data_IF_627953691473
#
_entry.id   IF_627953691473
#
_cell.length_a   1.000
_cell.length_b   1.000
_cell.length_c   1.000
_cell.angle_alpha   90.00
_cell.angle_beta   90.00
_cell.angle_gamma   90.00
#
_symmetry.space_group_name_H-M   'P 1'
#
loop_
_entity.id
_entity.type
_entity.pdbx_description
1 polymer ?
#
# COMPACT_ATOMS: atom_id res chain seq x y z
N UNK A 1 -9.79 4.04 21.48
CA UNK A 1 -10.99 3.84 20.97
C UNK A 1 -11.03 4.90 19.90
N UNK A 2 -11.33 5.27 19.26
CA UNK A 2 -11.61 6.42 18.01
C UNK A 2 -12.55 7.21 18.85
N UNK A 3 -11.98 9.00 18.71
CA UNK A 3 -13.10 9.59 19.12
C UNK A 3 -13.00 11.00 18.42
N UNK A 4 -13.91 11.31 17.83
CA UNK A 4 -14.05 12.35 15.94
C UNK A 4 -13.77 13.76 16.96
N UNK A 5 -14.10 13.62 17.58
CA UNK A 5 -13.94 15.14 18.43
C UNK A 5 -12.43 15.70 18.61
N UNK A 6 -11.53 14.93 18.43
CA UNK A 6 -10.20 15.19 18.47
C UNK A 6 -9.13 14.87 17.42
N UNK A 7 -10.37 14.08 16.26
CA UNK A 7 -9.39 14.67 15.13
C UNK A 7 -10.47 14.99 14.08
N UNK A 8 -8.97 15.90 12.93
CA UNK A 8 -9.43 16.77 12.11
C UNK A 8 -9.42 15.71 10.76
N UNK A 9 -8.47 15.40 10.88
CA UNK A 9 -7.87 14.34 9.54
C UNK A 9 -7.66 13.44 9.76
N UNK A 10 -7.74 12.23 8.85
CA UNK A 10 -7.25 10.91 8.90
C UNK A 10 -6.51 10.79 7.54
N UNK A 11 -5.13 10.67 7.73
CA UNK A 11 -3.52 9.78 6.85
C UNK A 11 -4.29 8.38 6.01
N UNK A 12 -3.77 8.11 4.82
CA UNK A 12 -3.76 6.36 4.40
C UNK A 12 -2.86 6.51 4.01
N UNK A 13 -2.05 5.27 3.93
CA UNK A 13 -0.84 5.06 3.17
C UNK A 13 -2.14 3.85 2.03
N UNK A 14 -1.37 3.71 0.99
CA UNK A 14 -2.35 2.81 -0.32
C UNK A 14 -2.01 1.56 -0.27
N UNK A 15 -0.79 1.19 -0.52
CA UNK A 15 -0.60 0.18 -0.71
C UNK A 15 -0.44 -1.29 0.28
N UNK A 16 -1.16 -2.04 0.50
CA UNK A 16 -1.32 -3.32 1.77
C UNK A 16 -2.09 -2.54 3.23
N UNK A 17 -2.56 -0.94 2.88
CA UNK A 17 -4.08 0.01 3.74
C UNK A 17 -5.03 -0.27 3.26
N UNK A 18 -5.26 0.83 2.02
CA UNK A 18 -6.35 0.66 0.95
C UNK A 18 -7.02 -0.52 0.26
N UNK A 19 -5.84 -1.08 0.27
CA UNK A 19 -6.13 -2.25 -0.95
C UNK A 19 -5.44 -3.71 -0.50
N UNK A 20 -5.32 -5.05 -1.15
CA UNK A 20 -3.95 -5.64 -0.77
C UNK A 20 -3.36 -5.49 -2.01
N UNK A 21 -2.14 -5.23 -1.68
CA UNK A 21 -1.24 -5.53 -3.25
C UNK A 21 -0.97 -6.65 -3.48
N UNK A 22 -1.02 -7.74 -2.32
CA UNK A 22 -0.82 -9.24 -2.51
C UNK A 22 -1.90 -9.64 -3.24
N UNK A 23 -3.11 -9.13 -3.10
CA UNK A 23 -3.93 -10.20 -3.80
C UNK A 23 -3.89 -9.90 -5.39
N UNK A 24 -4.00 -8.51 -5.80
CA UNK A 24 -3.48 -7.83 -7.25
C UNK A 24 -2.64 -8.18 -8.01
N UNK A 25 -1.07 -8.71 -7.15
CA UNK A 25 0.03 -9.21 -7.68
C UNK A 25 -0.13 -10.65 -7.63
N UNK A 26 -1.01 -11.79 -6.90
CA UNK A 26 -1.39 -12.67 -7.04
C UNK A 26 -1.95 -13.28 -8.58
N UNK A 27 -2.85 -12.40 -9.01
CA UNK A 27 -3.60 -11.96 -9.89
C UNK A 27 -2.90 -11.42 -11.28
N UNK A 28 -1.68 -10.67 -10.98
CA UNK A 28 -0.76 -10.34 -12.52
C UNK A 28 -0.09 -11.29 -12.79
N UNK A 29 0.94 -12.02 -11.61
CA UNK A 29 1.51 -12.94 -12.29
C UNK A 29 1.36 -13.72 -13.11
N UNK A 30 0.24 -14.65 -13.14
CA UNK A 30 -0.01 -15.35 -14.26
C UNK A 30 0.07 -14.87 -15.79
N UNK A 31 -0.54 -13.53 -16.04
CA UNK A 31 -0.21 -12.88 -17.16
C UNK A 31 1.15 -12.90 -17.37
N UNK A 32 1.94 -12.47 -16.39
CA UNK A 32 3.35 -12.09 -16.88
C UNK A 32 4.39 -12.88 -16.93
N UNK A 33 4.27 -13.65 -16.36
CA UNK A 33 4.21 -15.45 -16.53
C UNK A 33 4.36 -15.79 -17.97
N UNK A 34 2.74 -16.07 -18.36
CA UNK A 34 2.56 -16.52 -19.64
C UNK A 34 3.47 -15.51 -21.14
N UNK A 35 3.65 -14.19 -20.63
CA UNK A 35 4.34 -13.33 -21.46
C UNK A 35 5.83 -13.49 -21.63
N UNK A 36 6.30 -13.42 -20.36
CA UNK A 36 7.50 -12.98 -20.63
C UNK A 36 8.83 -14.76 -19.72
N UNK A 37 8.13 -15.40 -19.21
CA UNK A 37 8.75 -16.70 -18.28
C UNK A 37 8.31 -17.74 -18.64
N UNK A 38 6.92 -18.00 -19.19
CA UNK A 38 6.84 -19.72 -19.12
C UNK A 38 5.53 -19.83 -20.17
N UNK A 39 6.24 -19.47 -21.81
CA UNK A 39 5.08 -19.31 -22.79
C UNK A 39 4.18 -20.94 -23.17
N UNK A 40 4.91 -21.79 -22.57
CA UNK A 40 4.17 -23.48 -23.37
C UNK A 40 4.01 -23.88 -21.73
N UNK A 41 3.37 -23.76 -20.98
CA UNK A 41 3.36 -24.35 -19.35
C UNK A 41 2.00 -24.34 -19.30
N UNK A 42 0.91 -25.39 -18.74
CA UNK A 42 0.34 -25.19 -18.39
C UNK A 42 -0.10 -24.69 -17.23
N UNK A 43 -1.47 -24.06 -17.33
CA UNK A 43 -1.75 -23.66 -16.10
C UNK A 43 -1.76 -23.54 -14.55
N UNK A 44 -1.84 -24.99 -14.58
CA UNK A 44 -1.24 -25.41 -13.04
C UNK A 44 0.32 -25.09 -12.67
N UNK A 45 1.20 -25.39 -13.61
CA UNK A 45 2.46 -24.97 -13.45
C UNK A 45 2.07 -23.51 -13.28
N UNK A 46 1.58 -22.28 -13.98
CA UNK A 46 1.71 -20.84 -14.14
C UNK A 46 1.62 -20.94 -12.57
N UNK A 47 0.35 -21.30 -12.28
CA UNK A 47 -0.40 -21.00 -10.99
C UNK A 47 0.06 -21.43 -9.44
N UNK A 48 1.07 -22.39 -9.40
CA UNK A 48 2.03 -22.48 -8.42
C UNK A 48 3.22 -21.93 -8.92
N UNK A 49 3.50 -21.39 -9.84
CA UNK A 49 4.73 -20.32 -9.68
C UNK A 49 4.62 -19.01 -9.11
N UNK A 50 3.23 -18.64 -9.46
CA UNK A 50 2.62 -16.91 -9.14
C UNK A 50 2.50 -17.43 -7.78
N UNK A 51 2.00 -18.76 -7.07
CA UNK A 51 2.13 -19.12 -5.88
C UNK A 51 3.49 -18.76 -4.86
N UNK A 52 4.24 -19.29 -5.58
CA UNK A 52 5.74 -19.83 -4.88
C UNK A 52 5.61 -17.77 -5.15
N UNK A 53 5.86 -17.31 -5.96
CA UNK A 53 6.41 -15.85 -6.26
C UNK A 53 5.64 -14.84 -4.61
N UNK A 54 4.33 -15.25 -4.71
CA UNK A 54 3.67 -14.56 -3.57
C UNK A 54 4.07 -15.09 -2.12
N UNK A 55 4.36 -16.02 -1.99
CA UNK A 55 5.45 -16.86 -0.48
C UNK A 55 6.95 -16.12 -0.15
N UNK A 56 7.37 -15.72 -1.25
CA UNK A 56 8.15 -15.31 -1.67
C UNK A 56 8.53 -13.73 -2.09
N UNK A 57 7.35 -13.08 -1.26
CA UNK A 57 7.31 -11.49 -2.01
C UNK A 57 8.20 -10.42 -0.38
N UNK A 58 8.96 -9.64 -0.90
CA UNK A 58 9.59 -8.88 0.42
C UNK A 58 8.72 -7.59 0.36
N UNK A 59 8.76 -7.17 1.42
CA UNK A 59 7.28 -5.70 1.66
C UNK A 59 7.53 -5.11 0.91
N UNK A 60 8.70 -4.44 0.75
CA UNK A 60 8.93 -2.93 0.28
C UNK A 60 8.62 -3.44 -1.09
N UNK A 61 8.68 -4.21 -2.03
CA UNK A 61 9.09 -4.75 -3.40
C UNK A 61 8.53 -5.93 -3.89
N UNK A 62 7.62 -5.89 -4.87
CA UNK A 62 6.67 -6.97 -5.62
C UNK A 62 7.55 -7.54 -6.48
N UNK A 63 8.72 -7.26 -7.44
CA UNK A 63 8.97 -7.23 -8.33
C UNK A 63 11.05 -7.04 -7.99
N UNK A 64 11.22 -8.13 -7.17
CA UNK A 64 13.00 -7.61 -6.91
C UNK A 64 13.89 -8.96 -7.59
N UNK A 65 15.01 -9.24 -7.90
CA UNK A 65 15.63 -9.69 -8.26
C UNK A 65 16.09 -11.00 -7.99
N UNK A 66 16.52 -11.14 -6.50
CA UNK A 66 16.37 -11.98 -5.52
C UNK A 66 14.99 -13.05 -5.92
N UNK A 67 13.51 -12.47 -5.69
CA UNK A 67 12.72 -13.18 -5.74
C UNK A 67 12.37 -14.20 -6.93
N UNK A 68 12.95 -13.33 -8.63
CA UNK A 68 13.24 -14.37 -9.54
C UNK A 68 13.94 -15.29 -9.48
N UNK A 69 15.41 -15.13 -8.78
CA UNK A 69 16.55 -15.84 -8.95
C UNK A 69 15.89 -17.23 -7.57
N UNK A 70 15.08 -16.76 -6.78
CA UNK A 70 14.62 -17.94 -5.71
C UNK A 70 13.59 -18.45 -6.86
N UNK A 71 12.67 -17.97 -7.52
CA UNK A 71 11.90 -18.50 -8.61
C UNK A 71 12.67 -19.06 -9.86
N UNK A 72 13.66 -19.04 -10.68
CA UNK A 72 13.95 -19.88 -10.97
C UNK A 72 14.64 -21.24 -10.44
N UNK A 73 15.11 -21.77 -9.69
CA UNK A 73 15.61 -22.51 -8.94
C UNK A 73 14.37 -23.83 -8.98
N UNK A 74 13.35 -23.35 -8.71
CA UNK A 74 12.09 -24.13 -8.36
C UNK A 74 11.14 -24.37 -9.78
N UNK A 75 11.10 -23.01 -10.22
CA UNK A 75 10.71 -23.13 -11.57
C UNK A 75 11.42 -22.26 -13.07
N UNK A 76 12.15 -23.17 -13.43
CA UNK A 76 13.42 -22.79 -14.61
C UNK A 76 12.56 -22.11 -15.56
N UNK A 77 12.49 -21.16 -15.98
CA UNK A 77 11.97 -20.54 -16.71
C UNK A 77 12.48 -21.02 -18.84
N UNK A 78 11.38 -21.05 -19.97
CA UNK A 78 11.51 -21.27 -20.99
C UNK A 78 11.70 -20.59 -21.95
N UNK A 79 11.92 -19.00 -21.91
CA UNK A 79 12.30 -18.04 -22.49
C UNK A 79 13.83 -17.63 -21.54
N UNK A 80 14.31 -16.29 -22.54
CA UNK A 80 15.51 -15.47 -21.92
C UNK A 80 14.65 -14.64 -20.67
N UNK A 81 15.03 -14.32 -19.95
CA UNK A 81 14.92 -13.42 -18.69
C UNK A 81 15.03 -12.07 -19.02
N UNK A 82 14.23 -11.30 -19.15
CA UNK A 82 14.52 -9.74 -18.81
C UNK A 82 14.02 -9.37 -17.60
N UNK A 83 14.38 -9.06 -16.42
CA UNK A 83 13.71 -8.45 -15.50
C UNK A 83 13.16 -6.85 -15.39
N UNK A 84 13.42 -6.20 -16.62
CA UNK A 84 12.63 -5.06 -16.72
C UNK A 84 11.43 -5.52 -17.79
N UNK A 85 11.52 -6.11 -18.35
CA UNK A 85 10.14 -6.32 -19.06
C UNK A 85 9.32 -6.76 -18.20
N UNK A 86 9.62 -7.67 -16.84
CA UNK A 86 8.81 -8.17 -15.99
C UNK A 86 7.95 -6.96 -15.01
N UNK A 87 8.79 -6.16 -14.98
CA UNK A 87 8.34 -5.31 -14.25
C UNK A 87 7.55 -3.96 -14.93
N UNK A 88 7.66 -3.51 -15.90
CA UNK A 88 7.12 -3.03 -16.71
C UNK A 88 5.77 -4.12 -16.73
N UNK A 89 5.95 -5.06 -17.45
CA UNK A 89 4.49 -5.48 -17.24
C UNK A 89 3.86 -5.79 -16.07
N UNK A 90 4.48 -5.76 -14.59
CA UNK A 90 3.94 -5.45 -13.29
C UNK A 90 2.96 -4.45 -13.12
N UNK A 91 3.67 -3.26 -13.70
CA UNK A 91 3.40 -1.76 -12.90
C UNK A 91 2.18 -1.50 -14.49
N UNK A 92 2.51 -1.92 -15.44
CA UNK A 92 0.95 -1.73 -16.42
C UNK A 92 -0.11 -2.67 -16.24
N UNK A 93 -0.25 -3.66 -15.82
CA UNK A 93 -1.21 -4.34 -15.18
C UNK A 93 -2.07 -4.39 -14.17
N UNK A 94 -1.00 -3.99 -12.75
CA UNK A 94 -2.04 -4.78 -11.49
C UNK A 94 -2.68 -4.06 -11.08
N UNK A 95 -3.18 -2.54 -11.12
CA UNK A 95 -4.21 -1.27 -11.48
C UNK A 95 -5.32 -2.36 -11.95
N UNK A 96 -5.09 -3.43 -13.06
CA UNK A 96 -6.35 -4.15 -13.62
C UNK A 96 -7.36 -4.69 -11.81
N UNK A 97 -6.22 -5.52 -10.85
CA UNK A 97 -6.42 -6.11 -10.84
C UNK A 97 -6.84 -5.35 -8.91
N UNK A 98 -6.55 -4.53 -8.79
CA UNK A 98 -6.60 -3.49 -7.48
C UNK A 98 -8.01 -3.12 -7.37
N UNK A 99 -8.77 -3.49 -5.87
CA UNK A 99 -9.79 -3.62 -5.43
C UNK A 99 -9.74 -3.18 -4.08
N UNK A 100 -9.97 -1.48 -4.28
CA UNK A 100 -10.55 -0.81 -2.60
C UNK A 100 -10.71 -2.10 -1.31
N UNK A 101 -10.56 -2.27 -0.38
CA UNK A 101 -10.70 -2.39 0.91
C UNK A 101 -12.09 -1.93 1.37
N UNK A 102 -13.34 -2.80 1.56
CA UNK A 102 -14.67 -3.05 1.63
C UNK A 102 -14.77 -1.77 3.09
N UNK A 103 -13.91 -2.64 4.49
CA UNK A 103 -13.98 -2.05 5.30
C UNK A 103 -13.28 -0.30 5.60
N UNK A 104 -12.07 -0.27 4.67
CA UNK A 104 -11.39 1.14 4.79
C UNK A 104 -12.16 1.80 4.01
N UNK A 105 -12.89 1.91 2.89
CA UNK A 105 -13.84 2.22 1.79
C UNK A 105 -15.33 2.98 2.86
N UNK A 106 -15.62 1.92 3.75
CA UNK A 106 -16.47 1.77 4.33
C UNK A 106 -16.22 2.73 5.96
N UNK A 107 -15.28 3.12 6.14
CA UNK A 107 -14.81 3.89 7.07
C UNK A 107 -14.32 4.64 6.78
N UNK A 108 -13.96 5.42 5.22
CA UNK A 108 -13.78 6.83 4.94
C UNK A 108 -14.69 7.70 4.73
N UNK A 109 -15.40 6.91 4.34
CA UNK A 109 -16.44 7.41 3.47
C UNK A 109 -17.90 8.23 5.27
N UNK A 110 -17.77 7.06 5.97
CA UNK A 110 -18.24 7.74 7.03
C UNK A 110 -17.05 8.92 8.16
N UNK A 111 -15.93 8.90 8.36
CA UNK A 111 -14.86 9.75 8.51
C UNK A 111 -15.66 11.44 7.71
N UNK A 112 -15.92 11.23 6.71
CA UNK A 112 -16.05 12.54 5.51
C UNK A 112 -17.59 12.65 5.82
N UNK A 113 -18.50 11.53 6.47
CA UNK A 113 -19.87 11.92 7.09
C UNK A 113 -19.90 13.08 8.13
N UNK A 114 -18.57 12.41 9.24
CA UNK A 114 -18.47 13.21 10.15
C UNK A 114 -17.88 14.27 10.11
N UNK A 115 -17.37 15.03 9.00
CA UNK A 115 -16.69 16.21 8.61
C UNK A 115 -14.97 15.75 8.73
N UNK A 116 -14.92 14.83 9.09
CA UNK A 116 -13.10 15.11 9.34
C UNK A 116 -12.75 14.30 7.37
N UNK A 117 -11.66 15.30 7.25
CA UNK A 117 -10.49 15.59 5.88
C UNK A 117 -10.06 14.13 5.73
N UNK A 118 -10.07 13.79 4.71
CA UNK A 118 -8.94 12.16 4.02
C UNK A 118 -8.32 12.79 3.75
N UNK A 119 -7.06 11.65 3.46
CA UNK A 119 -5.60 11.81 2.40
C UNK A 119 -5.23 10.86 1.80
N UNK A 120 -4.51 10.44 0.95
CA UNK A 120 -3.62 9.72 0.79
C UNK A 120 -2.69 10.03 0.41
N UNK A 121 -1.58 9.05 1.18
CA UNK A 121 0.01 9.58 1.02
C UNK A 121 0.84 8.11 0.63
N UNK A 122 1.21 8.35 -0.84
CA UNK A 122 2.03 6.86 -0.89
C UNK A 122 3.16 7.36 -1.25
N UNK A 123 3.92 6.07 -0.96
CA UNK A 123 5.55 5.92 -1.69
C UNK A 123 5.61 5.88 -3.13
N UNK A 124 5.94 6.49 -3.72
CA UNK A 124 6.20 6.33 -5.40
C UNK A 124 7.09 7.23 -5.64
N UNK A 125 8.03 6.72 -6.79
CA UNK A 125 9.03 7.47 -7.35
C UNK A 125 8.46 8.21 -8.60
N UNK A 126 8.93 9.68 -8.99
CA UNK A 126 8.42 10.59 -10.03
C UNK A 126 8.01 9.87 -11.55
N UNK A 127 8.75 9.16 -12.09
CA UNK A 127 8.44 8.09 -12.75
C UNK A 127 7.21 7.26 -13.13
N UNK A 128 6.50 7.05 -11.91
CA UNK A 128 5.93 6.06 -11.79
C UNK A 128 4.41 6.62 -11.26
N UNK A 129 4.36 8.38 -11.16
CA UNK A 129 3.11 8.88 -11.05
C UNK A 129 1.96 7.80 -11.33
N UNK A 130 2.00 8.28 -13.07
CA UNK A 130 0.82 7.38 -14.15
C UNK A 130 0.10 6.61 -13.34
N UNK A 131 0.80 4.99 -13.20
CA UNK A 131 1.42 3.94 -12.89
C UNK A 131 0.19 3.67 -10.88
N UNK A 132 0.79 5.23 -10.48
CA UNK A 132 -0.07 4.85 -9.03
C UNK A 132 -1.37 5.89 -8.73
N UNK A 133 -1.35 6.88 -9.94
CA UNK A 133 -2.73 7.29 -10.06
C UNK A 133 -3.88 6.67 -10.93
N UNK A 134 -3.69 5.40 -11.73
CA UNK A 134 -4.38 4.65 -12.45
C UNK A 134 -4.73 3.38 -11.40
N UNK A 135 -4.03 3.43 -10.26
CA UNK A 135 -4.19 1.97 -10.02
C UNK A 135 -5.39 3.06 -8.34
N UNK A 136 -5.46 4.19 -7.71
CA UNK A 136 -6.52 4.96 -7.19
C UNK A 136 -7.66 5.13 -7.60
N UNK A 137 -7.23 5.48 -9.08
CA UNK A 137 -8.59 5.83 -9.83
C UNK A 137 -9.46 4.76 -10.24
N UNK A 138 -8.74 3.70 -10.74
CA UNK A 138 -9.46 2.44 -11.14
C UNK A 138 -9.89 1.66 -9.60
N UNK A 139 -9.71 1.85 -8.80
CA UNK A 139 -10.13 1.62 -7.19
C UNK A 139 -11.67 2.55 -7.26
N UNK A 140 -11.42 3.71 -7.72
CA UNK A 140 -12.68 5.00 -7.32
C UNK A 140 -12.38 5.23 -5.93
N UNK A 141 -11.27 5.28 -5.74
CA UNK A 141 -10.63 6.30 -4.51
C UNK A 141 -10.35 7.60 -4.34
N UNK A 142 -10.14 8.45 -5.85
CA UNK A 142 -10.49 9.83 -6.15
C UNK A 142 -11.40 10.67 -5.37
N UNK A 143 -12.48 9.89 -5.31
CA UNK A 143 -13.34 11.53 -4.91
C UNK A 143 -13.87 11.20 -3.67
N UNK A 144 -13.15 10.30 -2.95
CA UNK A 144 -13.05 9.83 -1.16
C UNK A 144 -12.51 10.59 -0.66
N UNK A 145 -11.34 11.43 -1.21
CA UNK A 145 -10.18 11.60 -0.79
C UNK A 145 -9.87 13.17 -1.10
N UNK A 146 -10.15 14.38 0.22
CA UNK A 146 -9.67 15.60 0.15
C UNK A 146 -7.98 16.18 -0.55
N UNK A 147 -7.43 14.95 -0.48
CA UNK A 147 -6.12 15.35 -0.86
C UNK A 147 -5.13 13.76 -1.40
N UNK A 148 -4.40 13.66 -2.38
CA UNK A 148 -3.78 12.98 -2.95
C UNK A 148 -2.15 13.17 -2.88
N UNK A 149 -0.96 12.76 -1.72
CA UNK A 149 0.05 12.86 -2.37
C UNK A 149 0.98 11.94 -2.35
N UNK A 150 1.99 11.69 -3.58
CA UNK A 150 2.88 11.03 -4.18
C UNK A 150 3.58 11.37 -3.72
N UNK A 151 4.93 10.81 -2.66
CA UNK A 151 6.21 11.20 -2.61
C UNK A 151 6.87 11.63 -3.10
N UNK A 152 7.10 11.28 -4.38
CA UNK A 152 8.43 11.85 -5.16
C UNK A 152 8.03 13.43 -5.82
N UNK A 153 6.46 14.27 -5.94
CA UNK A 153 6.18 15.01 -5.55
C UNK A 153 7.12 16.00 -4.90
N UNK A 154 7.08 15.47 -3.40
CA UNK A 154 7.69 16.10 -2.65
C UNK A 154 9.16 16.09 -2.37
N UNK A 155 9.54 15.07 -3.28
CA UNK A 155 11.16 14.76 -3.66
C UNK A 155 11.63 13.70 -2.46
N UNK A 156 10.88 13.38 -1.67
CA UNK A 156 11.28 12.23 -0.40
C UNK A 156 9.92 11.34 -0.18
N UNK A 157 10.42 10.56 0.21
CA UNK A 157 9.58 9.43 0.96
C UNK A 157 9.20 9.09 2.20
N UNK A 158 8.19 8.67 2.52
CA UNK A 158 8.32 8.54 4.26
C UNK A 158 9.54 6.99 4.92
N UNK A 159 9.63 7.36 5.67
CA UNK A 159 9.42 8.13 6.78
C UNK A 159 9.92 9.69 6.92
N UNK A 160 10.06 10.31 5.92
CA UNK A 160 10.68 11.39 6.08
C UNK A 160 9.59 12.47 6.13
N UNK A 161 9.51 13.57 7.58
CA UNK A 161 8.92 14.72 8.00
C UNK A 161 7.91 15.00 6.62
N UNK A 162 8.65 15.75 5.14
CA UNK A 162 8.19 16.77 4.53
C UNK A 162 6.80 16.24 3.70
N UNK A 163 6.72 14.59 4.03
CA UNK A 163 5.86 14.01 3.00
C UNK A 163 4.63 14.36 3.87
N UNK A 164 4.33 14.05 4.95
CA UNK A 164 3.48 14.25 6.22
C UNK A 164 3.02 15.62 6.41
N UNK A 165 3.89 16.69 6.05
CA UNK A 165 3.65 17.69 6.76
C UNK A 165 3.28 18.30 5.15
N UNK A 166 3.11 18.16 4.21
CA UNK A 166 2.97 18.33 3.16
C UNK A 166 1.97 17.91 2.44
N UNK A 167 1.00 16.50 3.33
CA UNK A 167 -0.29 16.25 2.76
C UNK A 167 -1.03 17.44 4.24
N UNK A 168 -0.64 17.33 5.35
CA UNK A 168 -1.70 18.59 6.21
C UNK A 168 -1.62 19.39 6.14
N UNK A 169 -0.38 20.18 5.22
CA UNK A 169 -0.80 21.46 4.52
C UNK A 169 -1.66 22.02 4.10
N UNK A 170 -1.54 20.78 2.99
CA UNK A 170 -2.82 20.88 2.07
C UNK A 170 -3.55 20.98 2.49
N UNK A 171 -4.29 19.86 3.89
CA UNK A 171 -5.53 19.74 4.18
C UNK A 171 -5.62 20.95 5.42
N UNK A 172 -5.09 21.96 5.45
CA UNK A 172 -4.60 23.03 6.60
C UNK A 172 -5.45 22.33 7.55
N UNK A 173 -4.62 21.41 7.99
CA UNK A 173 -4.59 20.85 9.77
C UNK A 173 -3.34 20.51 10.41
N UNK A 174 -3.01 20.55 11.71
CA UNK A 174 -1.92 20.44 12.42
C UNK A 174 -1.90 18.46 12.41
N UNK A 175 -0.59 18.50 12.58
CA UNK A 175 0.14 16.98 12.84
C UNK A 175 -0.79 16.44 13.87
N UNK A 176 -0.47 17.11 14.71
CA UNK A 176 -1.32 16.17 16.00
C UNK A 176 -3.14 16.32 16.70
N UNK A 177 -3.64 17.11 15.11
CA UNK A 177 -4.52 16.36 15.04
C UNK A 177 -4.97 15.31 14.03
N UNK A 178 -3.99 14.45 13.68
CA UNK A 178 -4.32 13.86 12.50
C UNK A 178 -3.60 12.22 12.91
N UNK A 179 -4.75 11.39 12.54
CA UNK A 179 -4.17 10.21 12.11
C UNK A 179 -3.45 9.61 11.42
N UNK A 180 -2.56 8.76 11.25
CA UNK A 180 -2.26 7.91 10.45
C UNK A 180 -2.33 6.53 9.98
N UNK A 181 -3.04 6.23 8.80
CA UNK A 181 -3.22 4.57 8.62
C UNK A 181 -2.23 3.85 7.80
N UNK A 182 -1.39 2.74 8.33
CA UNK A 182 -0.57 2.35 6.86
C UNK A 182 -0.42 0.71 7.86
N UNK A 183 0.25 0.24 6.82
CA UNK A 183 0.88 -1.44 7.11
C UNK A 183 2.43 -1.78 7.76
N UNK A 184 3.27 -0.42 6.58
CA UNK A 184 4.71 -0.34 7.07
C UNK A 184 5.13 -0.04 8.24
N UNK A 185 5.40 -0.51 8.88
CA UNK A 185 5.99 0.01 10.88
C UNK A 185 7.08 1.09 10.45
N UNK A 186 8.21 0.79 9.48
CA UNK A 186 8.87 1.99 9.25
C UNK A 186 8.84 3.09 8.42
N UNK A 187 7.85 2.91 7.39
CA UNK A 187 7.76 4.29 6.56
C UNK A 187 6.63 4.95 7.32
N UNK A 188 5.48 4.20 7.56
CA UNK A 188 4.46 4.67 8.00
C UNK A 188 4.24 5.19 9.65
N UNK A 189 4.34 3.91 10.51
CA UNK A 189 4.07 4.12 11.70
C UNK A 189 5.24 5.13 12.45
N UNK A 190 6.61 4.70 12.15
CA UNK A 190 7.98 5.56 12.35
C UNK A 190 7.50 7.02 11.65
N UNK A 191 7.28 7.16 10.66
CA UNK A 191 7.22 8.69 10.14
C UNK A 191 6.07 9.70 10.30
N UNK A 192 4.62 9.13 10.87
CA UNK A 192 3.41 9.46 11.64
C UNK A 192 4.31 10.13 12.90
N UNK A 193 4.56 8.90 13.42
CA UNK A 193 5.05 9.45 15.31
C UNK A 193 6.16 10.37 15.07
N UNK A 194 7.10 10.59 13.72
CA UNK A 194 7.99 11.88 13.87
C UNK A 194 7.22 12.65 13.50
N UNK A 195 6.12 12.95 12.83
CA UNK A 195 5.32 13.92 12.53
C UNK A 195 4.42 14.49 13.90
N UNK A 196 4.43 13.98 14.85
CA UNK A 196 3.37 14.07 15.72
C UNK A 196 2.01 13.89 16.18
N UNK A 197 1.96 12.72 14.73
CA UNK A 197 0.10 12.26 14.61
C UNK A 197 0.32 10.55 15.64
N UNK A 198 -1.17 10.91 15.84
CA UNK A 198 -1.61 9.37 16.07
C UNK A 198 -1.23 8.41 14.76
N UNK A 199 -0.82 7.18 15.06
CA UNK A 199 -1.04 6.36 14.27
C UNK A 199 -1.81 4.67 14.62
N UNK A 200 -2.38 4.72 13.55
CA UNK A 200 -3.04 2.70 13.26
C UNK A 200 -2.53 2.13 12.23
N UNK A 201 -1.79 0.96 12.91
CA UNK A 201 -0.99 0.19 12.06
C UNK A 201 -1.64 -1.51 11.76
N UNK A 202 -1.95 -1.48 10.64
CA UNK A 202 -2.47 -2.96 10.10
C UNK A 202 -1.34 -3.37 10.26
N UNK A 203 -1.38 -4.46 11.08
CA UNK A 203 -0.14 -5.88 11.11
C UNK A 203 -0.18 -6.39 10.56
N UNK A 204 -0.19 -6.49 9.20
CA UNK A 204 -0.49 -7.47 8.17
C UNK A 204 0.30 -8.75 8.56
N UNK A 205 1.71 -7.92 8.47
CA UNK A 205 2.87 -8.95 8.68
C UNK A 205 3.55 -9.93 9.77
N UNK A 206 2.21 -9.52 11.14
CA UNK A 206 2.82 -9.80 12.07
C UNK A 206 4.18 -9.96 12.39
N UNK A 207 4.48 -8.43 12.18
CA UNK A 207 5.91 -7.88 13.16
C UNK A 207 5.72 -7.58 14.63
N UNK A 208 4.52 -8.36 15.31
CA UNK A 208 4.58 -8.02 16.79
C UNK A 208 4.21 -7.17 17.81
N UNK A 209 5.66 -7.26 18.20
CA UNK A 209 5.23 -6.09 19.48
C UNK A 209 6.15 -4.56 19.13
N UNK A 210 6.28 -4.69 18.05
CA UNK A 210 7.58 -3.17 18.16
C UNK A 210 7.42 -2.10 18.63
N UNK A 211 5.60 -1.70 18.94
CA UNK A 211 5.21 -0.35 19.35
C UNK A 211 4.64 -0.75 20.97
N UNK A 212 4.92 -1.94 21.57
CA UNK A 212 4.38 -1.95 22.60
C UNK A 212 4.51 -0.97 23.80
N UNK A 213 3.47 -0.47 24.13
CA UNK A 213 3.47 0.28 25.15
C UNK A 213 3.32 1.94 24.80
N UNK A 214 3.46 2.08 23.43
CA UNK A 214 3.58 3.46 23.13
C UNK A 214 1.86 3.85 22.79
N UNK A 215 1.15 4.69 23.30
CA UNK A 215 -0.04 5.19 23.72
C UNK A 215 -0.62 5.64 22.58
N UNK A 216 0.55 6.23 21.44
CA UNK A 216 -0.49 6.56 20.13
C UNK A 216 0.06 5.85 18.57
N UNK A 217 -0.04 4.64 19.05
CA UNK A 217 0.00 3.60 18.21
C UNK A 217 -0.99 2.75 18.37
N UNK A 218 -2.01 2.07 17.45
CA UNK A 218 -3.06 1.50 17.98
C UNK A 218 -2.80 0.40 16.88
N UNK A 219 -2.05 -0.71 17.44
CA UNK A 219 -1.95 -1.87 16.65
C UNK A 219 -3.28 -2.71 16.10
N UNK A 220 -3.91 -2.82 15.08
CA UNK A 220 -4.84 -3.53 14.33
C UNK A 220 -4.66 -4.85 13.51
N UNK A 221 -5.61 -5.61 13.26
CA UNK A 221 -5.57 -6.71 11.91
C UNK A 221 -6.82 -6.07 11.37
N UNK A 222 -7.72 -5.43 11.53
CA UNK A 222 -9.01 -4.63 10.71
C UNK A 222 -8.91 -3.37 11.11
N UNK A 223 -8.89 -2.39 10.29
CA UNK A 223 -9.42 -0.94 10.72
C UNK A 223 -10.64 -0.69 11.38
N UNK A 224 -11.61 -1.68 11.38
CA UNK A 224 -12.80 -1.18 12.34
C UNK A 224 -12.23 -1.86 13.77
N UNK A 225 -11.71 -2.51 14.37
CA UNK A 225 -11.27 -2.45 15.72
C UNK A 225 -11.27 -1.07 16.37
N UNK A 226 -10.14 -0.69 15.43
CA UNK A 226 -10.15 0.94 16.00
C UNK A 226 -11.27 1.82 15.40
N UNK A 227 -11.91 2.02 14.38
CA UNK A 227 -13.02 3.18 13.71
C UNK A 227 -14.35 2.26 14.02
N UNK A 228 -14.59 2.27 15.40
CA UNK A 228 -16.05 2.37 16.38
C UNK A 228 -16.74 3.24 15.96
N UNK A 229 -17.77 3.53 15.03
CA UNK A 229 -17.98 4.81 15.03
C UNK A 229 -20.18 4.35 15.89
#
# INVERSE_FOLDING_TARGET
MFDPSKVKAVLWDLDDTLYSRIAAARLTYPGMFRTHLYQDRDDAFIEAAADFMIEHLVRDSMIHESTFEALFQAYPPNKDFCLKDCQEYYFDHIHEYAVAGAEQVAVVKKLRELGIKTAIVTNVSADRFEFQRNKIETMGLTPLFDVIVMSGEVGVHKPDLRVFNHATQQLGVANEDCIFVGDNPDADIVGALNAGMEAVWIDAWGDGDRFAGNPKVHRVQSVLEYFQF
#
